data_IF_958751265976
#
_entry.id   IF_958751265976
#
_cell.length_a   1.000
_cell.length_b   1.000
_cell.length_c   1.000
_cell.angle_alpha   90.00
_cell.angle_beta   90.00
_cell.angle_gamma   90.00
#
_symmetry.space_group_name_H-M   'P 1'
#
loop_
_entity.id
_entity.type
_entity.pdbx_description
1 polymer ?
#
# COMPACT_ATOMS: atom_id res chain seq x y z
N UNK A 1 -12.44 -5.35 -3.75
CA UNK A 1 -11.61 -6.69 -4.40
C UNK A 1 -11.29 -7.88 -3.40
N UNK A 2 -10.44 -6.84 -2.21
CA UNK A 2 -9.62 -8.10 -1.49
C UNK A 2 -11.12 -8.15 -0.52
N UNK A 3 -11.87 -7.78 0.15
CA UNK A 3 -12.59 -7.91 0.79
C UNK A 3 -13.77 -8.46 0.47
N UNK A 4 -14.51 -8.25 -1.07
CA UNK A 4 -15.50 -9.10 -1.70
C UNK A 4 -14.71 -10.42 -1.73
N UNK A 5 -13.22 -10.85 -2.16
CA UNK A 5 -12.83 -12.12 -2.10
C UNK A 5 -12.26 -12.68 -1.11
N UNK A 6 -12.26 -11.85 0.27
CA UNK A 6 -12.28 -12.47 1.33
C UNK A 6 -13.90 -12.89 2.23
N UNK A 7 -14.96 -12.33 1.44
CA UNK A 7 -16.56 -12.56 1.42
C UNK A 7 -16.73 -13.90 1.09
N UNK A 8 -16.28 -14.41 -0.03
CA UNK A 8 -16.61 -15.51 -0.97
C UNK A 8 -15.79 -16.55 0.03
N UNK A 9 -14.99 -16.40 0.97
CA UNK A 9 -14.06 -17.30 0.82
C UNK A 9 -12.40 -18.07 0.22
N UNK A 10 -12.06 -17.18 -0.90
CA UNK A 10 -11.43 -17.48 -2.16
C UNK A 10 -10.40 -16.84 -2.14
N UNK A 11 -9.99 -16.52 -1.02
CA UNK A 11 -8.24 -16.02 -0.84
C UNK A 11 -7.62 -16.68 -1.41
N UNK A 12 -7.35 -18.13 -1.37
CA UNK A 12 -6.71 -19.37 -1.91
C UNK A 12 -7.01 -20.09 -3.55
N UNK A 13 -7.64 -18.86 -4.05
CA UNK A 13 -7.66 -19.28 -5.46
C UNK A 13 -7.00 -18.59 -6.49
N UNK A 14 -6.26 -19.41 -7.23
CA UNK A 14 -5.31 -18.65 -8.15
C UNK A 14 -5.82 -16.87 -8.58
N UNK A 15 -6.77 -16.88 -9.11
CA UNK A 15 -7.32 -15.31 -9.57
C UNK A 15 -7.69 -14.51 -8.13
N UNK A 16 -7.94 -14.71 -7.15
CA UNK A 16 -7.75 -14.14 -5.94
C UNK A 16 -6.29 -13.68 -5.74
N UNK A 17 -5.28 -14.65 -5.74
CA UNK A 17 -4.31 -14.39 -5.76
C UNK A 17 -3.30 -13.19 -6.90
N UNK A 18 -3.69 -13.62 -7.94
CA UNK A 18 -3.43 -12.89 -8.97
C UNK A 18 -4.17 -11.38 -8.38
N UNK A 19 -5.28 -10.95 -8.95
CA UNK A 19 -5.82 -9.87 -8.49
C UNK A 19 -5.16 -9.00 -7.02
N UNK A 20 -4.90 -9.91 -6.15
CA UNK A 20 -4.15 -9.40 -5.00
C UNK A 20 -3.26 -8.65 -5.19
N UNK A 21 -2.16 -9.43 -6.36
CA UNK A 21 -0.84 -9.40 -6.93
C UNK A 21 -1.06 -7.68 -7.59
N UNK A 22 -2.00 -7.97 -8.58
CA UNK A 22 -1.96 -6.63 -9.72
C UNK A 22 -2.47 -5.56 -8.93
N UNK A 23 -3.25 -5.55 -7.62
CA UNK A 23 -3.76 -4.41 -6.38
C UNK A 23 -2.51 -3.62 -5.85
N UNK A 24 -1.58 -5.15 -5.50
CA UNK A 24 -0.20 -4.62 -4.78
C UNK A 24 0.54 -3.34 -5.79
N UNK A 25 1.09 -4.36 -7.19
CA UNK A 25 1.87 -4.06 -7.64
C UNK A 25 1.25 -2.36 -8.44
N UNK A 26 -0.31 -2.43 -8.60
CA UNK A 26 -0.57 -0.67 -8.65
C UNK A 26 -0.05 0.27 -8.07
N UNK A 27 -0.61 -0.40 -6.81
CA UNK A 27 -0.29 0.98 -5.14
C UNK A 27 0.90 1.12 -5.34
N UNK A 28 2.63 0.15 -5.74
CA UNK A 28 3.56 0.37 -5.35
C UNK A 28 4.24 1.36 -7.04
N UNK A 29 3.46 1.12 -7.74
CA UNK A 29 4.00 2.10 -9.40
C UNK A 29 3.34 3.60 -8.50
N UNK A 30 2.15 3.20 -8.28
CA UNK A 30 1.67 4.31 -7.95
C UNK A 30 2.23 5.69 -7.06
N UNK A 31 2.92 4.76 -5.88
CA UNK A 31 3.94 5.68 -5.25
C UNK A 31 5.04 5.88 -5.57
N UNK A 32 5.63 5.32 -6.32
CA UNK A 32 6.56 5.50 -6.60
C UNK A 32 6.67 6.39 -8.01
N UNK A 33 5.68 5.96 -8.91
CA UNK A 33 5.22 7.37 -9.89
C UNK A 33 4.59 8.75 -9.30
N UNK A 34 4.63 8.61 -7.99
CA UNK A 34 3.92 10.05 -7.29
C UNK A 34 5.43 10.31 -7.12
N UNK A 35 5.80 9.73 -6.41
CA UNK A 35 7.57 10.17 -5.63
C UNK A 35 8.17 10.74 -6.90
N UNK A 36 8.69 10.15 -7.89
CA UNK A 36 9.20 10.95 -9.20
C UNK A 36 8.69 11.91 -9.70
N UNK A 37 7.20 12.04 -10.05
CA UNK A 37 6.47 13.15 -10.47
C UNK A 37 6.58 14.14 -9.29
N UNK A 38 6.78 14.35 -7.95
CA UNK A 38 6.35 15.30 -6.72
C UNK A 38 8.07 16.00 -7.32
N UNK A 39 9.05 15.69 -8.11
CA UNK A 39 10.03 16.41 -8.39
C UNK A 39 11.47 17.14 -6.73
N UNK A 40 10.55 16.52 -5.89
CA UNK A 40 11.15 16.65 -5.04
C UNK A 40 12.83 16.29 -4.87
N UNK A 41 13.88 17.18 -4.77
CA UNK A 41 15.25 16.44 -5.04
C UNK A 41 15.43 16.29 -3.32
N UNK A 42 15.82 14.73 -3.33
CA UNK A 42 16.43 14.70 -1.84
C UNK A 42 17.12 15.73 -1.17
N UNK A 43 17.01 16.05 -0.37
CA UNK A 43 17.76 16.36 0.35
C UNK A 43 19.53 15.36 0.41
N UNK A 44 20.62 16.34 0.99
CA UNK A 44 21.89 15.65 0.85
C UNK A 44 21.45 14.93 1.88
N UNK A 45 21.38 14.69 3.21
CA UNK A 45 21.11 13.45 3.81
C UNK A 45 20.31 12.46 3.26
N UNK A 46 19.83 12.31 1.98
CA UNK A 46 19.56 11.10 1.62
C UNK A 46 19.79 9.82 1.36
N UNK A 47 21.68 10.12 1.78
CA UNK A 47 22.58 9.02 1.66
C UNK A 47 22.58 8.05 3.25
N UNK A 48 21.76 9.00 3.90
CA UNK A 48 21.77 8.12 5.01
C UNK A 48 20.27 7.16 5.11
N UNK A 49 19.54 7.37 3.87
CA UNK A 49 18.53 6.28 3.06
C UNK A 49 19.06 4.91 3.12
N UNK A 50 20.09 4.93 2.48
CA UNK A 50 21.54 3.61 2.17
C UNK A 50 21.55 2.86 3.62
N UNK A 51 21.88 3.29 3.93
CA UNK A 51 21.83 2.78 5.57
C UNK A 51 20.83 2.59 6.32
N UNK A 52 19.55 2.58 5.94
CA UNK A 52 18.53 2.05 6.30
C UNK A 52 18.47 0.42 6.51
N UNK A 53 18.98 -0.31 5.40
CA UNK A 53 18.60 -1.53 5.32
C UNK A 53 20.08 -2.42 6.33
N UNK A 54 20.85 -1.52 6.78
CA UNK A 54 21.74 -1.81 7.96
C UNK A 54 21.28 -1.78 8.53
N UNK A 55 20.57 -1.41 9.14
CA UNK A 55 19.42 -1.47 10.08
C UNK A 55 18.67 -2.59 10.77
N UNK A 56 18.23 -3.16 9.81
CA UNK A 56 17.17 -4.41 9.27
C UNK A 56 17.34 -5.43 10.88
N UNK A 57 18.81 -5.39 11.13
CA UNK A 57 19.18 -6.69 12.08
C UNK A 57 18.33 -5.72 13.69
N UNK A 58 18.81 -4.74 13.72
CA UNK A 58 17.70 -4.22 14.98
C UNK A 58 16.52 -4.23 14.90
N UNK A 59 15.80 -3.65 13.71
CA UNK A 59 14.24 -4.01 13.74
C UNK A 59 13.97 -5.21 13.78
N UNK A 60 14.54 -6.65 13.49
CA UNK A 60 14.50 -7.69 13.74
C UNK A 60 14.51 -7.98 15.61
N UNK A 61 15.44 -7.82 16.15
CA UNK A 61 15.60 -7.06 17.38
C UNK A 61 14.61 -6.92 18.50
N UNK A 62 13.95 -6.05 17.79
CA UNK A 62 13.01 -4.90 18.15
C UNK A 62 11.79 -5.81 18.39
N UNK A 63 11.84 -6.67 17.04
CA UNK A 63 10.75 -7.47 16.77
C UNK A 63 10.12 -8.33 17.49
N UNK A 64 11.41 -8.96 17.56
CA UNK A 64 11.29 -10.18 18.63
C UNK A 64 11.15 -9.92 20.27
N UNK A 65 11.64 -8.69 20.47
CA UNK A 65 11.02 -8.19 21.77
C UNK A 65 9.52 -7.49 22.32
N UNK A 66 9.01 -7.33 20.74
CA UNK A 66 7.54 -7.24 21.16
C UNK A 66 6.45 -8.36 21.29
N UNK A 67 5.58 -8.35 22.03
CA UNK A 67 4.32 -9.51 22.67
C UNK A 67 3.75 -9.19 21.16
N UNK A 68 2.35 -9.92 21.53
CA UNK A 68 1.61 -10.83 20.70
C UNK A 68 0.24 -9.91 20.85
N UNK A 69 -0.44 -9.81 19.37
CA UNK A 69 -1.97 -9.06 19.66
C UNK A 69 -1.73 -7.69 19.47
N UNK A 70 -1.95 -6.86 20.43
CA UNK A 70 -2.53 -5.25 20.20
C UNK A 70 -1.21 -4.65 20.21
N UNK A 71 0.24 -5.28 20.92
CA UNK A 71 1.18 -4.61 21.39
C UNK A 71 2.14 -4.69 19.76
N UNK A 72 1.86 -5.68 19.10
CA UNK A 72 2.17 -5.79 17.36
C UNK A 72 1.50 -4.78 16.60
N UNK A 73 0.08 -5.01 16.54
CA UNK A 73 -0.47 -3.68 16.15
C UNK A 73 0.48 -2.33 16.29
N UNK A 74 0.51 -2.06 17.57
CA UNK A 74 0.77 -0.80 17.88
C UNK A 74 2.49 -0.43 17.20
N UNK A 75 3.51 -1.81 17.39
CA UNK A 75 4.37 -1.74 16.76
C UNK A 75 4.32 -1.40 15.23
N UNK A 76 3.54 -2.28 14.48
CA UNK A 76 3.47 -1.80 13.31
C UNK A 76 3.23 -0.58 12.87
N UNK A 77 1.90 -0.14 13.65
CA UNK A 77 1.28 1.30 13.29
C UNK A 77 2.87 2.24 13.23
N UNK A 78 3.99 2.56 14.29
CA UNK A 78 4.78 3.04 15.13
C UNK A 78 5.82 2.85 13.75
N UNK A 79 6.21 2.03 13.71
CA UNK A 79 7.05 1.37 12.92
C UNK A 79 6.75 2.07 11.43
N UNK A 80 5.67 1.53 10.46
CA UNK A 80 5.24 2.54 9.63
C UNK A 80 5.20 4.17 9.42
N UNK A 81 4.43 4.73 10.32
CA UNK A 81 4.10 6.24 10.52
C UNK A 81 4.88 6.95 10.82
N UNK A 82 6.05 6.36 12.03
CA UNK A 82 6.97 7.36 12.76
C UNK A 82 8.04 6.86 11.90
N UNK A 83 8.83 5.27 12.42
CA UNK A 83 9.78 4.83 11.45
C UNK A 83 10.08 5.61 9.97
N UNK A 84 9.19 4.60 9.30
CA UNK A 84 8.86 4.84 7.92
C UNK A 84 8.65 6.23 7.18
N UNK A 85 7.05 6.58 7.24
CA UNK A 85 6.83 7.96 6.75
C UNK A 85 7.68 9.22 6.87
N UNK A 86 7.65 8.88 8.73
CA UNK A 86 8.89 10.13 9.51
C UNK A 86 10.34 10.71 8.60
N UNK A 87 10.84 9.06 8.56
CA UNK A 87 12.27 9.24 8.42
C UNK A 87 12.14 9.52 6.54
N UNK A 88 11.43 8.94 6.23
CA UNK A 88 11.25 9.62 4.54
C UNK A 88 10.76 11.15 4.70
N UNK A 89 9.74 11.55 4.88
CA UNK A 89 9.43 13.04 5.24
C UNK A 89 10.74 13.80 5.49
N UNK A 90 11.45 13.23 6.33
CA UNK A 90 12.82 14.62 6.80
C UNK A 90 13.88 14.55 6.30
N UNK A 91 13.80 13.41 5.16
CA UNK A 91 15.08 13.08 3.86
C UNK A 91 14.17 14.00 2.72
N UNK A 92 12.88 14.41 2.54
CA UNK A 92 12.61 14.86 1.27
C UNK A 92 11.91 14.28 0.08
N UNK A 93 11.08 12.74 1.11
CA UNK A 93 10.74 11.89 0.26
C UNK A 93 9.28 11.54 0.72
N UNK A 94 8.25 11.16 -0.16
CA UNK A 94 6.96 11.01 -0.17
C UNK A 94 6.84 9.87 1.15
N UNK A 95 6.20 10.01 2.43
CA UNK A 95 5.57 9.26 3.69
C UNK A 95 5.53 8.07 3.20
N UNK A 96 4.94 7.98 1.61
CA UNK A 96 4.00 6.10 1.48
C UNK A 96 5.17 5.57 0.79
N UNK A 97 6.33 5.81 0.66
CA UNK A 97 7.26 5.35 0.16
C UNK A 97 8.25 4.46 1.29
N UNK A 98 8.10 5.79 2.34
CA UNK A 98 8.94 5.24 3.38
C UNK A 98 8.23 4.32 4.05
N UNK A 99 6.35 4.24 4.37
CA UNK A 99 5.89 3.17 5.33
C UNK A 99 6.20 1.59 4.22
N UNK A 100 5.90 1.89 2.71
CA UNK A 100 6.09 0.61 1.75
C UNK A 100 7.77 -0.03 2.18
N UNK A 101 8.53 0.57 2.21
CA UNK A 101 9.82 0.22 2.28
C UNK A 101 10.35 -0.41 3.81
N UNK A 102 9.78 0.05 4.41
CA UNK A 102 10.12 -0.21 6.31
C UNK A 102 9.19 -1.80 6.12
N UNK A 103 7.82 -1.66 5.54
CA UNK A 103 7.20 -3.19 5.47
C UNK A 103 7.39 -4.16 5.11
N UNK A 104 8.45 -3.72 3.95
CA UNK A 104 8.89 -4.69 2.61
C UNK A 104 10.52 -5.56 3.49
N UNK A 105 11.27 -4.46 4.37
CA UNK A 105 12.40 -5.09 5.28
C UNK A 105 11.83 -5.85 6.29
N UNK A 106 10.66 -5.88 6.88
CA UNK A 106 9.88 -6.98 7.69
C UNK A 106 9.60 -7.67 7.59
N UNK A 107 9.33 -7.73 6.05
CA UNK A 107 8.30 -8.69 5.37
C UNK A 107 9.06 -10.17 5.62
N UNK A 108 10.20 -10.04 5.70
CA UNK A 108 11.18 -11.51 6.04
C UNK A 108 10.89 -11.90 7.10
N UNK A 109 10.34 -11.33 8.48
CA UNK A 109 10.65 -11.76 9.67
C UNK A 109 9.86 -12.78 10.15
N UNK A 110 10.15 -13.35 10.65
CA UNK A 110 9.54 -14.68 11.52
C UNK A 110 7.88 -14.29 11.81
N UNK A 111 7.76 -12.85 12.88
CA UNK A 111 6.56 -12.63 12.78
C UNK A 111 5.95 -11.80 12.25
N UNK A 112 6.40 -11.62 10.55
CA UNK A 112 5.45 -10.43 9.59
C UNK A 112 4.47 -11.38 9.07
N UNK A 113 3.88 -12.47 9.19
CA UNK A 113 2.17 -13.13 9.06
C UNK A 113 1.43 -12.82 10.38
N UNK A 114 2.05 -12.98 11.76
CA UNK A 114 1.36 -12.31 12.22
C UNK A 114 0.66 -10.68 12.35
N UNK A 115 1.98 -10.15 12.50
CA UNK A 115 2.40 -8.62 11.75
C UNK A 115 0.83 -8.35 11.11
N UNK A 116 1.01 -8.59 9.75
CA UNK A 116 0.37 -8.23 8.88
C UNK A 116 -1.30 -8.85 9.33
N UNK A 117 -1.67 -9.89 9.69
CA UNK A 117 -2.67 -10.31 10.24
C UNK A 117 -3.39 -9.28 11.40
N UNK A 118 -3.27 -8.84 12.51
CA UNK A 118 -3.21 -8.01 13.39
C UNK A 118 -3.05 -6.51 12.81
N UNK A 119 -2.18 -5.94 11.90
CA UNK A 119 -2.71 -4.93 10.84
C UNK A 119 -3.86 -4.85 9.92
N UNK A 120 -4.05 -6.28 9.37
CA UNK A 120 -5.30 -6.63 8.95
C UNK A 120 -6.82 -5.66 9.24
N UNK A 121 -7.02 -6.72 10.80
CA UNK A 121 -8.00 -5.93 11.30
C UNK A 121 -8.24 -4.89 11.25
N UNK A 122 -6.93 -3.49 11.32
CA UNK A 122 -7.26 -1.94 11.23
C UNK A 122 -7.20 -1.59 9.78
N UNK A 123 -7.41 -2.72 8.65
CA UNK A 123 -7.74 -1.95 7.59
C UNK A 123 -9.24 -1.22 7.16
N UNK A 124 -10.09 -1.83 7.92
CA UNK A 124 -11.21 -1.24 7.88
C UNK A 124 -11.30 0.02 8.32
N UNK A 125 -11.37 0.58 9.42
CA UNK A 125 -11.00 1.75 10.29
C UNK A 125 -9.62 2.54 8.76
N UNK A 126 -9.08 2.44 8.82
CA UNK A 126 -8.21 3.50 7.96
C UNK A 126 -8.88 3.60 6.63
N UNK A 127 -9.68 2.49 6.16
CA UNK A 127 -10.47 2.71 4.87
C UNK A 127 -12.16 3.64 5.21
N UNK A 128 -12.32 3.22 5.92
CA UNK A 128 -13.17 4.75 6.74
C UNK A 128 -12.72 5.93 6.50
N UNK A 129 -11.72 5.99 7.65
CA UNK A 129 -11.01 7.42 7.98
C UNK A 129 -10.60 8.15 6.27
N UNK A 130 -10.27 7.11 5.33
CA UNK A 130 -9.37 7.33 4.08
C UNK A 130 -10.54 7.56 3.52
N UNK A 131 -11.74 7.07 3.01
CA UNK A 131 -13.06 7.90 2.04
C UNK A 131 -13.43 8.60 2.67
N UNK A 132 -13.59 9.20 4.01
CA UNK A 132 -13.93 10.25 4.86
C UNK A 132 -13.75 11.67 4.54
N UNK A 133 -12.09 11.52 4.70
CA UNK A 133 -10.74 12.33 4.57
C UNK A 133 -11.07 13.00 2.74
N UNK A 134 -11.09 11.85 2.17
CA UNK A 134 -11.46 12.48 0.57
C UNK A 134 -12.96 13.24 0.21
N UNK A 135 -13.80 12.18 0.43
CA UNK A 135 -15.68 13.56 0.62
C UNK A 135 -15.41 14.49 1.16
N UNK A 136 -14.41 14.57 2.54
CA UNK A 136 -14.64 16.19 2.92
C UNK A 136 -13.84 16.62 2.82
N UNK A 137 -12.71 16.08 1.87
CA UNK A 137 -11.79 17.67 1.11
C UNK A 137 -12.06 17.43 0.12
N UNK A 138 -13.27 16.70 -0.99
CA UNK A 138 -14.25 17.77 -2.32
C UNK A 138 -15.07 18.65 -2.54
N UNK A 139 -14.01 19.46 -3.09
CA UNK A 139 -15.58 20.75 -3.32
C UNK A 139 -16.19 20.55 -4.11
N UNK A 140 -16.94 21.20 -4.24
CA UNK A 140 -18.09 20.98 -5.97
C UNK A 140 -18.07 22.27 -6.79
N UNK A 141 -16.80 21.61 -7.43
CA UNK A 141 -16.46 22.69 -8.40
C UNK A 141 -16.84 21.95 -9.72
N UNK A 142 -16.72 23.08 -11.00
CA UNK A 142 -17.78 22.53 -12.43
C UNK A 142 -16.23 21.44 -12.83
N UNK A 143 -14.64 21.96 -12.51
CA UNK A 143 -13.84 21.20 -12.57
C UNK A 143 -13.57 20.03 -12.57
N UNK A 144 -13.99 19.82 -11.31
CA UNK A 144 -14.13 17.99 -10.25
C UNK A 144 -15.28 17.55 -11.09
N UNK A 145 -16.29 18.03 -11.69
CA UNK A 145 -17.61 17.32 -12.06
C UNK A 145 -16.74 16.46 -13.87
N UNK A 146 -16.35 17.74 -13.86
CA UNK A 146 -15.90 17.63 -15.07
C UNK A 146 -14.99 16.42 -15.17
N UNK A 147 -13.81 16.00 -14.35
CA UNK A 147 -13.03 15.42 -14.10
C UNK A 147 -13.79 13.64 -13.48
N UNK A 148 -14.63 14.28 -12.69
CA UNK A 148 -15.39 12.75 -11.92
C UNK A 148 -15.99 12.03 -13.89
N UNK A 149 -16.34 13.26 -14.58
CA UNK A 149 -17.47 12.30 -15.79
C UNK A 149 -16.30 11.81 -16.92
N UNK A 150 -14.92 12.17 -16.71
CA UNK A 150 -13.68 11.84 -17.83
C UNK A 150 -13.17 10.48 -17.45
N UNK A 151 -13.16 10.11 -15.61
CA UNK A 151 -12.98 9.10 -15.02
C UNK A 151 -13.63 7.76 -14.88
N UNK A 152 -15.52 8.17 -15.36
CA UNK A 152 -16.59 7.25 -15.47
C UNK A 152 -16.08 6.66 -16.88
N UNK A 153 -16.02 7.64 -17.51
CA UNK A 153 -15.57 6.92 -18.78
C UNK A 153 -14.24 6.19 -19.16
N UNK A 154 -13.48 6.38 -18.67
CA UNK A 154 -12.09 5.76 -18.36
C UNK A 154 -12.32 4.74 -17.61
N UNK A 155 -13.24 4.33 -16.78
CA UNK A 155 -13.31 2.96 -16.39
C UNK A 155 -13.70 1.77 -17.09
N UNK A 156 -14.91 1.75 -17.99
CA UNK A 156 -14.41 0.61 -19.00
C UNK A 156 -13.43 0.32 -19.86
N UNK A 157 -12.53 1.51 -20.15
CA UNK A 157 -11.17 0.90 -20.83
C UNK A 157 -10.50 0.40 -19.94
N UNK A 158 -10.31 0.61 -18.32
CA UNK A 158 -9.61 -0.13 -17.77
C UNK A 158 -9.88 -1.59 -17.70
N UNK A 159 -11.25 -1.42 -17.55
CA UNK A 159 -11.96 -3.06 -17.51
C UNK A 159 -11.51 -4.14 -18.76
N UNK A 160 -11.62 -3.39 -19.64
CA UNK A 160 -11.03 -3.98 -21.29
C UNK A 160 -9.98 -4.19 -21.15
N UNK A 161 -8.90 -3.29 -20.67
CA UNK A 161 -7.40 -3.41 -20.83
C UNK A 161 -7.13 -4.92 -19.87
N UNK A 162 -7.52 -5.14 -19.09
CA UNK A 162 -7.26 -6.35 -17.90
C UNK A 162 -7.71 -7.38 -18.45
N UNK A 163 -9.08 -7.40 -19.13
CA UNK A 163 -9.56 -8.82 -19.49
C UNK A 163 -8.78 -9.17 -21.02
N UNK A 164 -8.29 -7.92 -21.92
CA UNK A 164 -6.99 -8.66 -23.04
C UNK A 164 -5.59 -8.96 -22.51
N UNK A 165 -5.33 -8.28 -21.48
CA UNK A 165 -4.39 -9.34 -20.66
C UNK A 165 -4.16 -10.47 -20.11
N UNK A 166 -5.22 -10.65 -19.39
CA UNK A 166 -5.54 -11.98 -18.65
C UNK A 166 -5.84 -12.49 -20.07
N UNK A 167 -6.42 -12.38 -20.83
CA UNK A 167 -6.70 -13.56 -21.88
C UNK A 167 -5.46 -13.67 -22.50
N UNK A 168 -4.70 -12.90 -22.97
CA UNK A 168 -3.57 -13.11 -23.72
C UNK A 168 -2.40 -14.14 -22.93
N UNK A 169 -2.58 -13.74 -21.51
CA UNK A 169 -1.74 -15.36 -20.54
C UNK A 169 -2.31 -16.10 -20.00
N UNK A 170 -3.26 -16.37 -21.29
CA UNK A 170 -4.16 -17.76 -21.13
C UNK A 170 -4.40 -18.28 -20.20
N UNK A 171 -5.16 -17.15 -18.57
CA UNK A 171 -5.69 -17.94 -17.79
C UNK A 171 -7.08 -17.90 -17.77
N UNK A 172 -7.90 -18.75 -17.22
CA UNK A 172 -9.36 -19.42 -17.52
C UNK A 172 -10.44 -17.91 -17.34
N UNK A 173 -10.64 -17.45 -18.35
CA UNK A 173 -11.33 -16.50 -18.36
C UNK A 173 -13.27 -17.19 -17.93
N UNK A 174 -13.49 -16.71 -17.02
CA UNK A 174 -14.82 -17.51 -16.56
C UNK A 174 -15.93 -15.94 -16.16
N UNK A 175 -16.50 -15.58 -17.16
CA UNK A 175 -17.38 -14.54 -17.16
C UNK A 175 -18.59 -14.39 -15.77
#
# INVERSE_FOLDING_TARGET
>A
AVKTLQEKGELNATYATLAIGILVMQDIFAVVFLTVSTGKVPEWYAIGLFALPLLRPLFYKLLDKVGHGEMLVLFGIFFALVVGAGLFELVGMKPDLGALILGMMLAAHRKASELSKSLFNMKELFLVCFFLNIGLSASLSLTGIALALLFIVLLPIKGLLYFLTINHFKFRVRT
#
